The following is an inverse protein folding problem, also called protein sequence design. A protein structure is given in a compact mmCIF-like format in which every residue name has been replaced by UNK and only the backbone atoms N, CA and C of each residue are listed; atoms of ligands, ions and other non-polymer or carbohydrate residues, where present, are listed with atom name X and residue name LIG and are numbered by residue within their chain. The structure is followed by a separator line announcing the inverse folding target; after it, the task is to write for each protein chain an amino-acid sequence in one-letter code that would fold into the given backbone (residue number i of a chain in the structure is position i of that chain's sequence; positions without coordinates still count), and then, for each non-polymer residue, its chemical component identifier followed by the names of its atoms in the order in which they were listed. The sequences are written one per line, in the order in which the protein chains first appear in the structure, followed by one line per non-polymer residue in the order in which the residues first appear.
data_IF_314172770738
#
_entry.id   IF_314172770738
#
_cell.length_a   1.000
_cell.length_b   1.000
_cell.length_c   1.000
_cell.angle_alpha   90.00
_cell.angle_beta   90.00
_cell.angle_gamma   90.00
#
_symmetry.space_group_name_H-M   'P 1'
#
loop_
_entity.id
_entity.type
_entity.pdbx_description
1 polymer ?
#
# COMPACT_ATOMS: atom_id res chain seq x y z
N UNK A 1 102.40 28.80 45.24
CA UNK A 1 101.35 29.61 45.69
C UNK A 1 99.86 29.48 44.77
N UNK A 2 99.21 28.70 45.55
CA UNK A 2 97.92 28.09 44.91
C UNK A 2 96.57 28.55 45.44
N UNK A 3 95.72 28.76 44.45
CA UNK A 3 95.16 29.39 44.51
C UNK A 3 93.57 28.64 44.57
N UNK A 4 92.99 28.26 45.11
CA UNK A 4 91.24 27.58 44.86
C UNK A 4 90.24 27.77 44.33
N UNK A 5 89.50 27.49 43.73
CA UNK A 5 88.44 28.52 43.09
C UNK A 5 87.51 27.61 43.58
N UNK A 6 86.21 27.66 44.04
CA UNK A 6 84.75 26.82 44.50
C UNK A 6 83.94 27.04 42.70
N UNK A 7 83.85 25.95 42.61
CA UNK A 7 82.81 25.88 42.05
C UNK A 7 81.15 25.70 41.90
N UNK A 8 80.86 26.89 41.92
CA UNK A 8 79.02 26.90 42.56
C UNK A 8 78.47 25.91 41.39
N UNK A 9 77.49 25.29 42.07
CA UNK A 9 76.97 24.25 41.02
C UNK A 9 74.97 25.13 40.92
N UNK A 10 74.74 25.43 40.06
CA UNK A 10 73.63 26.02 39.67
C UNK A 10 72.43 24.93 39.59
N UNK A 11 71.75 24.77 40.22
CA UNK A 11 70.27 24.01 40.44
C UNK A 11 69.32 24.33 39.32
N UNK A 12 69.26 23.75 38.04
CA UNK A 12 68.40 24.42 36.99
C UNK A 12 66.69 23.39 37.37
N UNK A 13 65.38 23.91 37.60
CA UNK A 13 64.77 23.62 38.05
C UNK A 13 63.86 23.49 36.84
N UNK A 14 63.89 22.14 36.11
CA UNK A 14 63.04 21.96 34.98
C UNK A 14 62.10 22.09 35.10
N UNK A 15 60.65 23.31 34.40
CA UNK A 15 59.14 22.66 34.84
C UNK A 15 58.75 21.86 33.66
N UNK A 16 58.04 20.82 33.88
CA UNK A 16 57.18 20.47 33.36
C UNK A 16 56.03 21.00 32.57
N UNK A 17 56.14 21.36 31.83
CA UNK A 17 54.49 22.40 31.07
C UNK A 17 54.04 20.76 30.88
N UNK A 18 52.98 20.53 31.40
CA UNK A 18 52.15 19.23 31.04
C UNK A 18 50.70 19.86 30.26
N UNK A 19 51.30 19.74 29.12
CA UNK A 19 50.48 20.25 28.20
C UNK A 19 48.83 19.43 27.85
N UNK A 20 47.91 19.82 28.48
CA UNK A 20 46.80 19.80 28.79
C UNK A 20 46.28 19.61 27.08
N UNK A 21 45.49 19.07 26.52
CA UNK A 21 44.88 18.41 25.33
C UNK A 21 43.63 17.83 25.49
N UNK A 22 42.67 19.20 25.17
CA UNK A 22 41.67 18.32 25.30
C UNK A 22 41.32 17.39 24.08
N UNK A 23 41.30 15.90 24.39
CA UNK A 23 40.54 14.73 23.50
C UNK A 23 39.20 15.16 22.70
N UNK A 24 39.11 15.84 21.83
CA UNK A 24 37.39 15.99 21.19
C UNK A 24 37.18 14.28 20.66
N UNK A 25 37.36 13.13 21.25
CA UNK A 25 36.81 12.21 21.05
C UNK A 25 35.18 12.35 21.17
N UNK A 26 34.26 13.15 20.20
CA UNK A 26 33.06 12.70 19.58
C UNK A 26 32.80 11.90 19.03
N UNK A 27 32.42 10.67 19.77
CA UNK A 27 32.10 9.41 18.52
C UNK A 27 31.65 9.88 17.65
N UNK A 28 31.58 9.73 16.57
CA UNK A 28 30.84 9.68 15.46
C UNK A 28 29.69 9.32 15.34
N UNK A 29 28.78 10.30 15.55
CA UNK A 29 27.18 9.68 15.26
C UNK A 29 26.97 8.87 14.69
N UNK A 30 26.20 7.74 15.35
CA UNK A 30 25.57 6.31 14.70
C UNK A 30 24.90 7.05 13.87
N UNK A 31 24.86 7.01 12.27
CA UNK A 31 23.91 7.72 11.55
C UNK A 31 22.94 6.78 11.88
N UNK A 32 21.94 7.78 12.46
CA UNK A 32 20.38 6.76 12.63
C UNK A 32 20.10 5.81 11.24
N UNK A 33 20.42 4.69 10.92
CA UNK A 33 19.52 3.62 9.35
C UNK A 33 18.23 4.07 9.68
N UNK A 34 17.83 5.22 8.44
CA UNK A 34 16.54 5.13 8.53
C UNK A 34 15.80 3.98 8.11
N UNK A 35 15.32 3.45 9.09
CA UNK A 35 14.49 2.39 8.50
C UNK A 35 13.05 2.80 7.84
N UNK A 36 13.36 2.96 6.83
CA UNK A 36 12.49 3.01 5.69
C UNK A 36 11.38 1.63 5.88
N UNK A 37 10.17 1.97 6.60
CA UNK A 37 9.38 0.75 6.99
C UNK A 37 8.89 -0.04 5.98
N UNK A 38 8.94 -1.13 5.80
CA UNK A 38 8.83 -1.80 5.00
C UNK A 38 7.44 -2.15 4.89
N UNK A 39 6.98 -2.22 4.22
CA UNK A 39 4.98 -2.30 4.34
C UNK A 39 4.76 -3.86 4.26
N UNK A 40 4.23 -4.70 5.04
CA UNK A 40 3.79 -5.83 5.38
C UNK A 40 2.83 -6.11 3.98
N UNK A 41 3.31 -7.08 3.10
CA UNK A 41 2.43 -7.47 2.11
C UNK A 41 1.07 -8.60 3.34
N UNK A 42 -0.17 -8.25 3.05
CA UNK A 42 -1.24 -8.69 3.61
C UNK A 42 -2.59 -7.90 3.44
N UNK A 43 -3.80 -8.42 3.90
CA UNK A 43 -5.05 -8.12 3.89
C UNK A 43 -5.90 -7.22 5.49
N UNK A 44 -5.13 -6.72 5.89
CA UNK A 44 -5.17 -5.76 7.10
C UNK A 44 -5.11 -4.47 6.64
N UNK A 45 -6.08 -3.64 7.49
CA UNK A 45 -5.94 -2.02 7.07
C UNK A 45 -4.27 -1.91 7.22
N UNK A 46 -3.89 -1.32 6.55
CA UNK A 46 -2.18 -0.35 6.06
C UNK A 46 -1.32 -1.15 5.73
N UNK A 47 -1.88 -2.62 5.39
CA UNK A 47 -0.99 -3.55 4.58
C UNK A 47 -1.03 -3.26 3.08
N UNK A 48 0.28 -3.60 2.44
CA UNK A 48 0.11 -3.84 1.19
C UNK A 48 -0.43 -4.74 0.29
N UNK A 49 -1.75 -4.33 -0.61
CA UNK A 49 -2.77 -5.22 -0.89
C UNK A 49 -1.49 -6.54 -1.52
N UNK A 50 -2.11 -7.62 -1.60
CA UNK A 50 -1.26 -8.82 -2.30
C UNK A 50 -1.77 -8.65 -3.43
N UNK A 51 -0.85 -9.10 -4.63
CA UNK A 51 -0.74 -9.02 -5.74
C UNK A 51 -2.34 -9.74 -6.65
N UNK A 52 -3.10 -9.62 -7.48
CA UNK A 52 -4.14 -9.92 -8.15
C UNK A 52 -3.68 -9.89 -9.78
N UNK A 53 -3.67 -11.30 -9.97
CA UNK A 53 -2.95 -11.32 -11.99
C UNK A 53 -3.70 -11.99 -12.37
N UNK A 54 -5.17 -11.95 -12.99
CA UNK A 54 -6.14 -12.67 -13.46
C UNK A 54 -6.24 -12.47 -14.55
N UNK A 55 -6.59 -13.09 -15.60
CA UNK A 55 -7.41 -13.55 -16.93
C UNK A 55 -9.21 -12.71 -16.99
N UNK A 56 -8.99 -11.31 -18.05
CA UNK A 56 -10.28 -11.17 -18.15
C UNK A 56 -11.07 -11.74 -18.50
N UNK A 57 -12.23 -11.79 -19.35
CA UNK A 57 -13.46 -12.67 -20.34
C UNK A 57 -12.78 -13.03 -21.07
N UNK A 58 -11.85 -12.14 -21.90
CA UNK A 58 -11.52 -11.92 -22.80
C UNK A 58 -9.54 -13.31 -23.22
N UNK A 59 -9.81 -13.54 -21.92
CA UNK A 59 -8.08 -14.41 -21.63
C UNK A 59 -7.08 -13.38 -21.51
N UNK A 60 -7.26 -11.92 -21.66
CA UNK A 60 -5.79 -11.20 -21.20
C UNK A 60 -5.82 -11.13 -19.68
N UNK A 61 -4.66 -11.31 -19.29
CA UNK A 61 -4.09 -11.04 -18.15
C UNK A 61 -4.24 -9.56 -18.16
N UNK A 62 -4.86 -9.39 -16.56
CA UNK A 62 -4.71 -7.93 -15.57
C UNK A 62 -4.26 -7.71 -14.46
N UNK A 63 -3.41 -6.89 -14.06
CA UNK A 63 -2.71 -6.93 -13.17
C UNK A 63 -3.37 -5.55 -12.09
N UNK A 64 -3.45 -6.41 -10.55
CA UNK A 64 -3.74 -5.38 -9.73
C UNK A 64 -3.01 -4.54 -9.84
N UNK A 65 -1.68 -4.56 -9.94
CA UNK A 65 -0.47 -3.86 -9.84
C UNK A 65 -0.26 -2.50 -10.93
N UNK A 66 -1.00 -3.00 -12.15
CA UNK A 66 -1.05 -1.98 -13.35
C UNK A 66 -1.76 -0.55 -13.03
N UNK A 67 -2.90 -0.80 -11.81
CA UNK A 67 -3.86 0.29 -11.17
C UNK A 67 -2.78 1.26 -10.13
N UNK A 68 -1.22 0.42 -10.12
CA UNK A 68 -0.88 2.04 -9.29
C UNK A 68 -1.01 3.77 -9.64
N UNK A 69 -1.16 4.05 -8.71
CA UNK A 69 -1.33 5.75 -8.80
C UNK A 69 -3.29 6.22 -8.66
N UNK A 70 -4.17 4.78 -8.63
CA UNK A 70 -5.26 5.24 -8.64
C UNK A 70 -5.43 4.77 -6.92
N UNK A 71 -7.20 5.55 -6.95
CA UNK A 71 -7.70 4.51 -5.51
C UNK A 71 -8.75 3.23 -6.50
N UNK A 72 -8.34 2.12 -5.74
CA UNK A 72 -8.85 1.33 -6.34
C UNK A 72 -9.81 0.87 -5.56
N UNK A 73 -11.20 0.04 -5.70
CA UNK A 73 -12.00 -0.79 -5.09
C UNK A 73 -11.36 -1.88 -5.29
N UNK A 74 -11.35 -2.86 -4.52
CA UNK A 74 -11.16 -4.57 -5.14
C UNK A 74 -12.32 -5.49 -4.40
N UNK A 75 -13.26 -5.70 -5.45
CA UNK A 75 -14.82 -6.11 -5.54
C UNK A 75 -14.63 -7.48 -5.25
N UNK A 76 -14.65 -8.44 -4.63
CA UNK A 76 -15.08 -10.10 -4.81
C UNK A 76 -16.41 -9.94 -5.21
N UNK A 77 -16.91 -10.61 -6.19
CA UNK A 77 -18.13 -10.82 -6.44
C UNK A 77 -18.69 -12.20 -6.92
N UNK A 78 -19.90 -12.57 -7.77
CA UNK A 78 -20.13 -13.61 -8.35
C UNK A 78 -21.43 -13.74 -9.60
N UNK A 79 -21.44 -13.50 -10.38
CA UNK A 79 -23.10 -13.47 -11.12
C UNK A 79 -24.06 -14.08 -10.48
N UNK A 80 -24.42 -15.26 -9.49
CA UNK A 80 -24.93 -15.91 -9.59
C UNK A 80 -25.31 -15.66 -7.61
N UNK A 81 -24.13 -14.57 -7.39
CA UNK A 81 -24.25 -14.29 -5.67
C UNK A 81 -25.69 -13.29 -5.65
N UNK A 82 -26.85 -13.79 -5.26
CA UNK A 82 -28.02 -12.52 -5.03
C UNK A 82 -27.57 -11.29 -4.18
N UNK A 83 -26.53 -11.03 -3.08
CA UNK A 83 -26.71 -10.25 -2.13
C UNK A 83 -25.61 -9.47 -3.18
N UNK A 84 -24.31 -9.80 -4.10
CA UNK A 84 -23.77 -8.74 -4.84
C UNK A 84 -24.45 -8.16 -5.70
N UNK A 85 -25.04 -9.21 -6.46
CA UNK A 85 -26.35 -8.34 -7.78
C UNK A 85 -26.81 -7.09 -7.01
N UNK A 86 -27.33 -7.47 -5.80
CA UNK A 86 -28.18 -6.08 -5.30
C UNK A 86 -26.95 -4.96 -5.01
N UNK A 87 -25.96 -5.11 -4.51
CA UNK A 87 -24.90 -3.91 -4.17
C UNK A 87 -24.06 -3.57 -5.48
N UNK A 88 -24.13 -4.39 -6.93
CA UNK A 88 -23.66 -3.63 -8.09
C UNK A 88 -24.53 -2.14 -8.22
N UNK A 89 -25.33 -1.83 -8.10
CA UNK A 89 -26.05 -0.58 -8.65
C UNK A 89 -25.11 0.51 -7.86
N UNK A 90 -24.88 0.13 -6.24
CA UNK A 90 -23.71 0.83 -5.74
C UNK A 90 -22.29 1.21 -6.09
N UNK A 91 -21.83 0.50 -6.35
CA UNK A 91 -20.40 0.04 -6.92
C UNK A 91 -20.51 1.13 -8.35
N UNK A 92 -21.85 0.95 -9.54
CA UNK A 92 -21.73 1.70 -10.59
C UNK A 92 -22.05 2.91 -10.02
N UNK A 93 -22.99 3.12 -9.33
CA UNK A 93 -22.94 4.64 -9.00
C UNK A 93 -21.27 5.45 -8.55
N UNK A 94 -21.08 4.94 -7.45
CA UNK A 94 -19.44 5.24 -6.87
C UNK A 94 -18.83 5.25 -8.20
N UNK A 95 -18.89 4.20 -9.19
CA UNK A 95 -17.63 4.84 -10.58
C UNK A 95 -17.79 5.79 -11.29
N UNK A 96 -19.31 5.89 -11.35
CA UNK A 96 -19.78 6.87 -11.95
C UNK A 96 -19.62 8.45 -11.53
N UNK A 97 -19.26 8.36 -10.15
CA UNK A 97 -19.47 9.92 -9.19
C UNK A 97 -18.20 9.91 -9.42
N UNK A 98 -17.04 8.93 -9.35
CA UNK A 98 -15.68 8.96 -9.18
C UNK A 98 -14.79 9.14 -9.87
N UNK A 99 -14.92 7.91 -11.05
CA UNK A 99 -14.11 8.35 -12.09
C UNK A 99 -13.78 9.33 -13.17
N UNK A 100 -14.38 10.59 -12.57
CA UNK A 100 -13.95 11.54 -13.28
C UNK A 100 -13.52 12.60 -12.22
N UNK A 101 -13.60 12.54 -10.70
CA UNK A 101 -13.64 13.40 -9.80
C UNK A 101 -11.57 13.73 -9.59
N UNK A 102 -11.28 14.65 -9.10
CA UNK A 102 -9.98 15.11 -8.67
C UNK A 102 -9.66 14.02 -7.03
N UNK A 103 -8.21 13.71 -7.08
CA UNK A 103 -7.84 12.93 -5.47
C UNK A 103 -6.41 13.81 -5.14
N UNK A 104 -6.94 13.46 -3.77
CA UNK A 104 -5.89 14.30 -3.10
C UNK A 104 -4.33 13.81 -3.74
N UNK A 105 -4.28 12.49 -3.57
CA UNK A 105 -2.75 11.72 -3.71
C UNK A 105 -3.33 10.94 -5.13
N UNK A 106 -3.91 10.36 -5.65
CA UNK A 106 -4.27 9.39 -6.55
C UNK A 106 -4.72 10.25 -7.83
N UNK A 107 -4.31 9.11 -9.01
CA UNK A 107 -4.82 10.18 -10.00
C UNK A 107 -6.35 10.03 -10.20
N UNK A 108 -7.09 9.29 -9.93
CA UNK A 108 -8.43 8.93 -10.24
C UNK A 108 -8.84 7.74 -9.42
N UNK A 109 -10.50 7.26 -9.59
CA UNK A 109 -10.97 6.09 -9.05
C UNK A 109 -10.97 5.34 -10.37
N UNK A 110 -10.56 3.61 -9.77
CA UNK A 110 -11.05 2.77 -10.42
C UNK A 110 -11.35 1.52 -9.92
N UNK A 111 -12.13 0.49 -10.27
CA UNK A 111 -12.81 -0.54 -9.91
C UNK A 111 -12.38 -2.10 -10.34
N UNK A 112 -11.34 -2.86 -9.52
CA UNK A 112 -10.78 -3.84 -9.91
C UNK A 112 -12.03 -5.53 -9.58
N UNK A 113 -12.55 -5.82 -10.16
CA UNK A 113 -13.38 -6.67 -10.03
C UNK A 113 -13.38 -8.09 -9.93
N UNK A 114 -13.10 -8.85 -9.00
CA UNK A 114 -12.69 -10.45 -9.08
C UNK A 114 -13.85 -11.40 -8.67
N UNK A 115 -14.08 -11.56 -10.06
CA UNK A 115 -15.01 -12.75 -9.96
C UNK A 115 -14.67 -14.53 -9.43
N UNK A 116 -15.84 -15.00 -8.77
CA UNK A 116 -16.16 -15.91 -8.33
C UNK A 116 -16.72 -17.61 -9.41
N UNK A 117 -16.98 -16.32 -10.64
CA UNK A 117 -17.14 -16.93 -11.50
C UNK A 117 -16.92 -18.69 -12.03
N UNK A 118 -17.84 -19.50 -12.60
CA UNK A 118 -16.41 -21.04 -13.48
C UNK A 118 -17.40 -20.80 -14.71
N UNK A 119 -18.00 -20.24 -14.82
CA UNK A 119 -18.82 -19.88 -16.36
C UNK A 119 -18.61 -19.00 -16.64
N UNK A 120 -17.97 -18.24 -18.00
CA UNK A 120 -17.16 -16.87 -18.96
C UNK A 120 -18.65 -16.82 -19.08
N UNK A 121 -19.59 -17.15 -20.00
CA UNK A 121 -20.86 -16.75 -20.74
C UNK A 121 -21.60 -16.02 -19.88
N UNK A 122 -22.10 -16.78 -18.30
CA UNK A 122 -22.46 -16.67 -17.11
C UNK A 122 -22.48 -15.03 -17.15
N UNK A 123 -21.08 -14.81 -16.51
CA UNK A 123 -20.13 -13.84 -15.94
C UNK A 123 -20.14 -12.71 -16.74
N UNK A 124 -19.88 -12.67 -17.88
CA UNK A 124 -20.42 -11.90 -19.25
C UNK A 124 -21.51 -10.94 -19.13
N UNK A 125 -22.69 -11.80 -19.42
CA UNK A 125 -24.07 -11.48 -19.30
C UNK A 125 -24.54 -11.14 -17.89
N UNK A 126 -23.71 -10.87 -16.82
CA UNK A 126 -23.56 -10.46 -15.61
C UNK A 126 -23.38 -8.69 -15.32
N UNK A 127 -21.82 -8.65 -15.93
CA UNK A 127 -21.61 -7.93 -16.14
C UNK A 127 -22.35 -6.65 -17.01
N UNK A 128 -22.72 -7.29 -18.21
CA UNK A 128 -23.45 -6.83 -19.19
C UNK A 128 -24.68 -6.09 -18.33
N UNK A 129 -25.84 -6.67 -17.78
CA UNK A 129 -26.75 -7.00 -17.26
C UNK A 129 -26.95 -6.13 -16.24
N UNK A 130 -25.71 -5.78 -15.25
CA UNK A 130 -25.68 -5.02 -14.03
C UNK A 130 -25.08 -3.90 -14.33
N UNK A 131 -24.52 -3.23 -15.83
CA UNK A 131 -23.81 -2.32 -16.21
C UNK A 131 -22.66 -2.09 -15.36
N UNK A 132 -21.84 -2.79 -15.34
CA UNK A 132 -20.58 -2.41 -15.08
C UNK A 132 -19.80 -2.41 -15.45
N UNK A 133 -19.45 -1.11 -15.99
CA UNK A 133 -18.55 -0.07 -16.77
C UNK A 133 -17.34 -0.36 -16.85
N UNK A 134 -16.52 -0.77 -16.00
CA UNK A 134 -15.14 -0.48 -16.33
C UNK A 134 -14.61 -1.56 -16.74
N UNK A 135 -13.76 -1.23 -16.77
CA UNK A 135 -12.78 -2.58 -17.33
C UNK A 135 -12.00 -4.18 -17.09
N UNK A 136 -11.71 -3.83 -15.80
CA UNK A 136 -11.18 -4.58 -14.88
C UNK A 136 -12.02 -5.76 -13.95
N UNK A 137 -12.34 -6.66 -15.21
CA UNK A 137 -13.27 -7.72 -14.62
C UNK A 137 -12.17 -8.99 -14.60
N UNK A 138 -11.59 -9.67 -13.84
CA UNK A 138 -11.01 -10.88 -13.99
C UNK A 138 -11.52 -12.16 -13.17
N UNK A 139 -11.19 -13.39 -13.31
CA UNK A 139 -11.25 -14.59 -12.29
C UNK A 139 -10.39 -15.22 -12.76
N UNK A 140 -10.32 -16.22 -12.45
CA UNK A 140 -9.45 -17.53 -12.39
C UNK A 140 -10.82 -18.92 -12.75
N UNK A 141 -11.81 -18.48 -12.78
CA UNK A 141 -13.07 -19.45 -13.11
C UNK A 141 -13.04 -20.63 -12.14
N UNK A 142 -12.27 -20.41 -10.95
CA UNK A 142 -12.43 -21.46 -9.82
C UNK A 142 -13.59 -21.83 -8.48
N UNK A 143 -14.74 -20.37 -9.01
CA UNK A 143 -15.50 -20.53 -7.59
C UNK A 143 -15.07 -20.18 -6.24
N UNK A 144 -15.49 -20.65 -5.21
CA UNK A 144 -14.57 -20.85 -3.88
C UNK A 144 -13.37 -21.60 -3.91
N UNK A 145 -12.65 -22.07 -4.74
CA UNK A 145 -11.43 -22.54 -5.44
C UNK A 145 -10.39 -21.63 -5.88
N UNK A 146 -11.51 -20.02 -5.86
CA UNK A 146 -9.94 -19.37 -6.29
C UNK A 146 -8.82 -18.88 -5.30
N UNK A 147 -7.50 -18.44 -5.83
CA UNK A 147 -6.22 -18.58 -5.77
C UNK A 147 -6.29 -17.05 -5.07
N UNK A 148 -7.09 -16.72 -5.33
CA UNK A 148 -7.51 -14.24 -5.31
C UNK A 148 -8.42 -14.49 -4.19
N UNK A 149 -9.57 -15.28 -4.52
CA UNK A 149 -10.51 -15.33 -2.72
C UNK A 149 -9.49 -16.10 -1.76
N UNK A 150 -9.09 -16.92 -1.00
CA UNK A 150 -7.92 -17.50 -1.00
C UNK A 150 -6.71 -16.75 -0.05
N UNK A 151 -6.21 -16.14 -1.06
CA UNK A 151 -5.02 -15.05 -0.83
C UNK A 151 -5.36 -13.73 0.22
N UNK A 152 -6.91 -13.59 -0.19
CA UNK A 152 -7.46 -12.08 0.56
C UNK A 152 -8.24 -12.53 1.29
N UNK A 153 -8.44 -14.12 2.00
CA UNK A 153 -8.86 -14.79 3.11
C UNK A 153 -10.57 -14.41 2.61
N UNK A 154 -11.25 -14.14 1.74
CA UNK A 154 -12.54 -14.06 0.94
C UNK A 154 -13.58 -15.50 1.14
N UNK A 155 -14.04 -15.77 2.77
CA UNK A 155 -14.68 -16.72 2.60
C UNK A 155 -16.45 -16.43 2.68
N UNK A 156 -16.64 -15.02 2.49
CA UNK A 156 -18.16 -14.80 1.90
C UNK A 156 -18.00 -13.72 1.08
N UNK A 157 -19.43 -13.36 0.03
CA UNK A 157 -18.98 -12.34 -1.27
C UNK A 157 -20.56 -11.71 -0.70
N UNK A 158 -20.91 -10.36 -1.11
CA UNK A 158 -19.88 -9.50 -1.80
C UNK A 158 -18.73 -9.37 -0.21
N UNK A 159 -17.27 -9.23 -1.10
CA UNK A 159 -16.08 -8.68 -0.21
C UNK A 159 -15.64 -7.78 -0.79
N UNK A 160 -15.09 -6.63 -0.24
CA UNK A 160 -14.18 -5.53 -0.98
C UNK A 160 -13.57 -4.69 -0.33
N UNK A 161 -12.14 -4.62 -0.88
CA UNK A 161 -10.44 -3.84 0.13
C UNK A 161 -11.14 -2.58 -0.98
N UNK A 162 -10.95 -1.39 -0.22
CA UNK A 162 -10.45 -0.21 -1.04
C UNK A 162 -9.08 0.05 -0.58
N UNK A 163 -8.14 0.31 -1.86
CA UNK A 163 -6.32 0.18 -1.89
C UNK A 163 -6.06 1.87 -2.23
N UNK A 164 -5.13 2.93 -1.92
CA UNK A 164 -4.84 3.87 -1.87
C UNK A 164 -3.80 3.80 -3.29
N UNK A 165 -3.39 5.08 -3.34
CA UNK A 165 -2.25 5.14 -4.40
C UNK A 165 -1.32 4.30 -4.70
N UNK A 166 -1.11 3.69 -3.77
CA UNK A 166 0.22 2.98 -3.09
C UNK A 166 0.37 1.27 -3.18
N UNK A 167 -1.14 1.41 -3.17
CA UNK A 167 -1.68 -0.12 -3.27
C UNK A 167 -2.16 -0.60 -1.24
N UNK A 168 -1.89 0.19 -0.59
CA UNK A 168 -2.19 -0.04 0.84
C UNK A 168 -3.88 0.14 1.03
N UNK A 169 -4.15 -1.06 1.72
CA UNK A 169 -5.50 -1.08 2.25
C UNK A 169 -5.77 -0.09 3.09
N UNK A 170 -7.01 0.49 2.67
CA UNK A 170 -7.57 1.67 3.65
C UNK A 170 -8.96 1.92 4.07
N UNK A 171 -9.39 0.60 3.73
CA UNK A 171 -10.86 0.01 4.12
C UNK A 171 -10.93 -1.03 3.41
N UNK A 172 -12.40 -2.03 4.28
CA UNK A 172 -12.53 -3.58 4.16
C UNK A 172 -14.11 -3.70 4.18
N UNK A 173 -14.53 -4.34 3.43
CA UNK A 173 -16.50 -4.17 3.42
C UNK A 173 -16.83 -3.41 3.40
N UNK A 174 -16.89 -2.95 2.54
CA UNK A 174 -17.66 -1.15 2.41
C UNK A 174 -18.68 -1.78 1.18
N UNK A 175 -19.92 -0.82 1.84
CA UNK A 175 -20.89 -1.06 0.97
C UNK A 175 -21.95 0.30 1.08
N UNK A 176 -23.00 0.50 0.35
CA UNK A 176 -24.25 1.10 0.35
C UNK A 176 -23.51 2.53 0.50
N UNK A 177 -23.95 3.53 1.55
CA UNK A 177 -23.56 4.55 1.50
C UNK A 177 -21.97 4.79 2.58
N UNK A 178 -21.57 4.01 3.24
CA UNK A 178 -20.10 3.93 3.22
C UNK A 178 -19.18 3.70 2.95
N UNK A 179 -19.63 3.02 1.59
CA UNK A 179 -18.15 3.54 -0.40
C UNK A 179 -18.26 4.40 -0.18
N UNK A 180 -19.07 5.21 -0.55
CA UNK A 180 -19.53 6.62 -1.02
C UNK A 180 -18.53 7.60 0.35
N UNK A 181 -18.71 7.56 1.14
CA UNK A 181 -18.22 8.09 2.62
C UNK A 181 -16.88 7.58 2.42
N UNK A 182 -16.43 6.39 2.47
CA UNK A 182 -14.86 6.52 2.22
C UNK A 182 -14.39 6.75 1.29
N UNK A 183 -15.04 7.00 -0.06
CA UNK A 183 -14.39 7.59 -1.15
C UNK A 183 -14.11 8.95 -1.15
N UNK A 184 -15.09 9.44 -0.69
CA UNK A 184 -15.04 10.93 -0.33
C UNK A 184 -14.05 11.47 0.05
N UNK A 185 -13.44 10.50 1.48
CA UNK A 185 -12.69 11.22 2.36
C UNK A 185 -10.82 11.24 1.22
N UNK A 186 -11.06 10.67 0.21
CA UNK A 186 -9.86 10.61 -0.61
C UNK A 186 -10.19 12.02 -1.96
N UNK A 187 -10.92 12.62 -1.73
CA UNK A 187 -11.53 13.39 -2.98
C UNK A 187 -11.23 14.35 -2.51
N UNK A 188 -10.42 16.07 -3.50
CA UNK A 188 -10.58 16.85 -3.95
C UNK A 188 -11.52 17.79 -3.95
N UNK A 189 -11.89 17.10 -5.15
CA UNK A 189 -12.85 18.17 -6.07
C UNK A 189 -13.61 17.07 -6.46
N UNK A 190 -14.94 17.93 -7.57
CA UNK A 190 -15.29 16.59 -8.37
C UNK A 190 -15.48 17.60 -10.12
#
# INVERSE_FOLDING_TARGET
MILKTTAGAALIASAAWFSYQPTTDIPPFAATEVVTPTLRVGTVIGDLAPEIALNNPKGKQMKLSDLRGQLVLIDFWASWCGPCRRENPNVVNAYKKYKKAKFKNAEGFEVYSVSLDSDVPRWESAIKKDKLEWKWHVSDLKRWNSEAAALYGVNSIPMSFLIDENGVIVAKNLRGFELHRKIDEHVESF
#
